data_IF_809141830695
#
_entry.id   IF_809141830695
#
_cell.length_a   1.000
_cell.length_b   1.000
_cell.length_c   1.000
_cell.angle_alpha   90.00
_cell.angle_beta   90.00
_cell.angle_gamma   90.00
#
_symmetry.space_group_name_H-M   'P 1'
#
loop_
_entity.id
_entity.type
_entity.pdbx_description
1 polymer ?
#
# COMPACT_ATOMS: atom_id res chain seq x y z
N UNK A 1 -16.69 16.68 2.46
CA UNK A 1 -15.96 17.86 2.73
C UNK A 1 -14.82 18.11 2.21
N UNK A 2 -14.65 18.77 1.31
CA UNK A 2 -14.25 19.19 0.37
C UNK A 2 -12.71 19.73 0.60
N UNK A 3 -11.51 18.98 0.25
CA UNK A 3 -9.82 19.63 0.39
C UNK A 3 -9.81 20.88 -0.48
N UNK A 4 -9.61 21.89 -0.10
CA UNK A 4 -9.56 23.38 -0.96
C UNK A 4 -7.89 23.52 -1.40
N UNK A 5 -7.05 23.17 -2.55
CA UNK A 5 -6.19 23.59 -3.12
C UNK A 5 -6.47 24.49 -4.38
N UNK A 6 -6.26 25.65 -3.95
CA UNK A 6 -5.47 26.65 -4.69
C UNK A 6 -4.77 27.28 -3.98
N UNK A 7 -3.37 27.89 -4.86
CA UNK A 7 -2.88 29.20 -4.09
C UNK A 7 -3.37 30.27 -4.43
N UNK A 8 -3.21 31.38 -3.92
CA UNK A 8 -3.62 32.71 -3.83
C UNK A 8 -4.92 33.35 -4.17
N UNK A 9 -6.13 32.64 -3.37
CA UNK A 9 -7.10 33.27 -3.18
C UNK A 9 -8.35 33.08 -2.16
N UNK A 10 -8.90 34.22 -1.28
CA UNK A 10 -9.60 33.69 -0.48
C UNK A 10 -11.24 33.16 -0.75
N UNK A 11 -10.98 32.75 -2.04
CA UNK A 11 -12.28 31.79 -2.37
C UNK A 11 -11.55 30.24 -2.60
N UNK A 12 -12.41 29.36 -1.86
CA UNK A 12 -12.99 28.22 -2.18
C UNK A 12 -13.70 27.91 -3.38
N UNK A 13 -13.05 27.54 -4.12
CA UNK A 13 -13.62 27.43 -5.66
C UNK A 13 -14.03 26.04 -5.69
N UNK A 14 -15.59 25.82 -5.83
CA UNK A 14 -15.43 24.39 -5.60
C UNK A 14 -14.78 23.70 -6.51
N UNK A 15 -14.10 22.06 -6.25
CA UNK A 15 -13.70 21.28 -6.91
C UNK A 15 -14.89 20.14 -7.73
N UNK A 16 -14.03 20.80 -9.15
CA UNK A 16 -15.56 19.84 -10.20
C UNK A 16 -15.77 18.11 -10.13
N UNK A 17 -14.84 17.76 -9.33
CA UNK A 17 -14.85 16.14 -9.65
C UNK A 17 -14.41 15.87 -7.45
N UNK A 18 -14.80 14.59 -7.87
CA UNK A 18 -13.72 14.15 -6.50
C UNK A 18 -12.25 13.48 -7.34
N UNK A 19 -11.26 13.22 -6.11
CA UNK A 19 -9.58 12.94 -6.84
C UNK A 19 -10.60 11.26 -6.95
N UNK A 20 -9.66 11.25 -8.18
CA UNK A 20 -9.81 9.42 -9.29
C UNK A 20 -8.34 9.05 -8.08
N UNK A 21 -8.99 8.60 -6.75
CA UNK A 21 -7.36 7.95 -6.41
C UNK A 21 -8.03 7.28 -4.83
N UNK A 22 -7.21 6.21 -4.59
CA UNK A 22 -7.11 5.44 -3.17
C UNK A 22 -6.26 5.62 -2.73
N UNK A 23 -5.78 5.87 -1.39
CA UNK A 23 -5.02 5.88 -0.52
C UNK A 23 -4.46 5.05 0.01
N UNK A 24 -3.53 4.13 0.61
CA UNK A 24 -3.00 3.39 1.41
C UNK A 24 -1.96 4.14 2.38
N UNK A 25 -2.08 3.99 3.41
CA UNK A 25 -1.32 4.73 4.64
C UNK A 25 -0.87 3.92 5.47
N UNK A 26 0.51 3.10 5.49
CA UNK A 26 0.97 2.74 7.12
C UNK A 26 1.57 3.51 7.59
N UNK A 27 1.30 3.12 8.53
CA UNK A 27 1.76 3.82 10.38
C UNK A 27 2.24 3.41 11.41
N UNK A 28 3.22 3.77 12.15
CA UNK A 28 3.83 3.21 13.40
C UNK A 28 3.44 3.90 14.68
N UNK A 29 2.65 3.71 15.74
CA UNK A 29 2.25 4.34 16.83
C UNK A 29 2.69 3.60 17.97
N UNK A 30 2.03 4.14 19.46
CA UNK A 30 2.17 3.68 20.77
C UNK A 30 1.33 2.72 20.84
N UNK A 31 0.96 2.50 19.88
CA UNK A 31 -0.34 0.71 19.73
C UNK A 31 -0.01 -0.17 18.55
N UNK A 32 1.31 0.02 17.64
CA UNK A 32 1.60 -0.77 16.59
C UNK A 32 1.41 -0.57 15.44
N UNK A 33 2.25 -1.02 14.47
CA UNK A 33 1.32 -1.12 13.18
C UNK A 33 0.20 -0.59 12.43
N UNK A 34 -0.20 0.27 11.53
CA UNK A 34 -1.46 0.44 11.51
C UNK A 34 -1.23 0.77 9.86
N UNK A 35 -2.54 0.41 9.09
CA UNK A 35 -3.02 0.28 7.85
C UNK A 35 -4.65 0.74 7.70
N UNK A 36 -4.52 2.47 6.93
CA UNK A 36 -5.61 2.92 6.48
C UNK A 36 -5.96 2.84 5.12
N UNK A 37 -6.86 2.57 4.38
CA UNK A 37 -7.42 2.66 2.85
C UNK A 37 -8.88 3.95 2.88
N UNK A 38 -8.11 5.02 1.95
CA UNK A 38 -8.93 5.56 1.82
C UNK A 38 -9.56 5.68 0.72
N UNK A 39 -10.65 5.71 0.01
CA UNK A 39 -11.47 6.04 -1.05
C UNK A 39 -12.08 7.20 -1.61
N UNK A 40 -12.13 7.61 -2.78
CA UNK A 40 -12.67 8.67 -3.17
C UNK A 40 -13.81 9.38 -2.88
N UNK A 41 -14.48 8.63 -1.81
CA UNK A 41 -15.83 9.31 -1.43
C UNK A 41 -15.44 10.36 -0.06
N UNK A 42 -13.76 9.61 0.63
CA UNK A 42 -13.53 10.44 1.53
C UNK A 42 -13.64 9.37 2.53
N UNK A 43 -13.98 8.24 2.75
CA UNK A 43 -14.13 7.34 3.95
C UNK A 43 -12.90 6.94 3.97
N UNK A 44 -12.39 6.44 5.11
CA UNK A 44 -11.32 5.83 5.55
C UNK A 44 -11.58 4.81 6.60
N UNK A 45 -10.91 3.63 6.34
CA UNK A 45 -10.88 2.21 7.05
C UNK A 45 -9.65 1.89 7.37
N UNK A 46 -10.06 1.67 8.69
CA UNK A 46 -8.25 0.40 9.17
C UNK A 46 -8.57 -1.06 8.52
N UNK A 47 -7.85 -1.46 7.94
CA UNK A 47 -7.61 -3.03 7.96
C UNK A 47 -6.17 -3.28 8.35
N UNK A 48 -5.94 -4.97 8.31
CA UNK A 48 -4.88 -5.48 8.66
C UNK A 48 -4.01 -5.85 7.33
N UNK A 49 -4.67 -6.21 6.27
CA UNK A 49 -4.11 -6.12 5.12
C UNK A 49 -5.06 -5.50 4.02
N UNK A 50 -4.64 -4.79 2.77
CA UNK A 50 -5.55 -4.73 1.73
C UNK A 50 -4.67 -4.20 0.07
N UNK A 51 -4.88 -4.85 -0.69
CA UNK A 51 -4.43 -4.33 -2.12
C UNK A 51 -5.72 -3.41 -2.39
N UNK A 52 -4.59 -2.35 -3.91
CA UNK A 52 -6.03 -1.28 -3.94
C UNK A 52 -5.24 -1.28 -5.94
N UNK A 53 -6.29 -1.03 -6.66
CA UNK A 53 -5.92 -0.80 -7.82
C UNK A 53 -6.60 -2.31 -8.78
N UNK A 54 -5.82 -2.31 -10.23
CA UNK A 54 -6.54 -3.01 -11.18
C UNK A 54 -6.27 -4.72 -10.72
N UNK A 55 -5.55 -5.14 -10.00
CA UNK A 55 -5.46 -6.65 -9.55
C UNK A 55 -5.94 -6.48 -8.49
N UNK A 56 -6.57 -5.44 -7.67
CA UNK A 56 -6.61 -5.80 -6.01
C UNK A 56 -7.77 -7.14 -6.02
N UNK A 57 -8.57 -7.34 -6.65
CA UNK A 57 -9.72 -8.89 -6.28
C UNK A 57 -9.17 -9.74 -5.90
N UNK A 58 -8.38 -10.17 -6.91
CA UNK A 58 -7.47 -11.28 -6.89
C UNK A 58 -6.34 -11.30 -5.55
N UNK A 59 -5.62 -9.85 -4.98
CA UNK A 59 -4.78 -9.90 -4.31
C UNK A 59 -5.25 -9.87 -3.11
N UNK A 60 -6.25 -9.31 -2.87
CA UNK A 60 -7.21 -9.52 -1.58
C UNK A 60 -7.79 -10.68 -1.10
N UNK A 61 -7.96 -11.53 -2.05
CA UNK A 61 -8.47 -13.05 -1.81
C UNK A 61 -7.10 -13.77 -1.46
N UNK A 62 -6.09 -13.20 -2.00
CA UNK A 62 -5.17 -14.24 -1.57
C UNK A 62 -4.41 -14.10 -0.37
N UNK A 63 -4.46 -12.29 -0.25
CA UNK A 63 -4.58 -12.11 1.46
C UNK A 63 -5.48 -12.50 2.76
N UNK A 64 -6.86 -12.78 1.96
CA UNK A 64 -7.08 -12.82 2.98
C UNK A 64 -6.92 -14.82 3.39
N UNK A 65 -6.34 -15.64 2.30
CA UNK A 65 -6.13 -16.78 2.95
C UNK A 65 -4.09 -16.94 3.55
N UNK A 66 -3.51 -16.03 3.41
CA UNK A 66 -2.46 -16.08 3.82
C UNK A 66 -1.77 -15.68 5.43
N UNK A 67 -2.84 -13.99 5.15
CA UNK A 67 -2.43 -13.49 6.14
C UNK A 67 -2.87 -13.59 7.91
N UNK A 68 -2.14 -13.71 8.82
CA UNK A 68 -2.51 -14.03 10.16
C UNK A 68 -1.32 -13.18 11.03
N UNK A 69 -2.16 -12.78 12.21
CA UNK A 69 -1.59 -11.45 13.26
C UNK A 69 -0.18 -12.07 13.52
N UNK A 70 0.18 -13.01 13.83
CA UNK A 70 1.86 -13.26 14.31
C UNK A 70 2.46 -13.37 12.94
N UNK A 71 2.16 -12.94 11.58
CA UNK A 71 2.97 -13.14 10.85
C UNK A 71 4.58 -11.71 10.58
N UNK A 72 5.60 -12.31 10.64
CA UNK A 72 7.03 -11.69 10.77
C UNK A 72 6.67 -10.66 9.63
N UNK A 73 7.10 -9.69 9.52
CA UNK A 73 7.78 -8.58 8.54
C UNK A 73 8.53 -9.08 7.64
N UNK A 74 9.39 -10.17 7.69
CA UNK A 74 10.19 -11.10 6.55
C UNK A 74 9.34 -11.49 5.81
N UNK A 75 8.55 -12.23 6.05
CA UNK A 75 7.35 -12.76 5.83
C UNK A 75 6.21 -12.41 5.12
N UNK A 76 5.78 -10.91 5.37
CA UNK A 76 5.31 -10.38 4.78
C UNK A 76 5.51 -9.83 3.27
N UNK A 77 6.83 -9.27 4.17
CA UNK A 77 7.61 -9.05 2.26
C UNK A 77 7.40 -10.07 0.97
N UNK A 78 7.70 -11.37 1.77
CA UNK A 78 7.66 -12.06 0.51
C UNK A 78 6.39 -12.64 0.09
N UNK A 79 5.28 -12.63 1.06
CA UNK A 79 3.90 -12.77 0.23
C UNK A 79 3.39 -11.79 -0.41
N UNK A 80 3.71 -9.99 0.08
CA UNK A 80 3.63 -9.23 -0.85
C UNK A 80 4.14 -9.49 -2.21
N UNK A 81 4.98 -9.63 -2.23
CA UNK A 81 5.62 -9.99 -3.63
C UNK A 81 4.94 -10.76 -4.78
N UNK A 82 5.34 -12.20 -3.58
CA UNK A 82 4.59 -12.96 -4.30
C UNK A 82 3.19 -12.81 -4.87
N UNK A 83 2.60 -12.25 -4.47
CA UNK A 83 0.91 -11.84 -4.73
C UNK A 83 1.44 -10.88 -6.19
N UNK A 84 2.09 -10.17 -5.78
CA UNK A 84 2.26 -8.97 -7.25
C UNK A 84 2.48 -9.61 -8.17
N UNK A 85 3.35 -10.82 -8.30
CA UNK A 85 3.60 -11.68 -9.36
C UNK A 85 2.83 -12.46 -9.92
N UNK A 86 1.69 -12.36 -9.12
CA UNK A 86 0.13 -13.21 -9.30
C UNK A 86 -0.28 -12.10 -10.21
N UNK A 87 -0.56 -11.26 -9.52
CA UNK A 87 -1.13 -10.30 -10.25
C UNK A 87 -0.99 -9.22 -11.59
N UNK A 88 0.55 -9.26 -11.61
CA UNK A 88 0.86 -8.36 -12.97
C UNK A 88 1.23 -8.79 -14.09
N UNK A 89 0.75 -8.30 -15.03
CA UNK A 89 1.23 -8.66 -16.78
C UNK A 89 2.15 -8.93 -17.25
N UNK A 90 3.27 -7.92 -16.15
CA UNK A 90 4.89 -8.33 -16.81
C UNK A 90 5.68 -9.30 -15.35
N UNK A 91 6.53 -9.59 -15.96
CA UNK A 91 7.52 -10.76 -14.79
C UNK A 91 8.32 -9.62 -13.95
N UNK A 92 7.81 -9.85 -12.66
CA UNK A 92 8.29 -9.06 -11.89
C UNK A 92 9.98 -9.57 -11.76
N UNK A 93 10.45 -7.73 -11.39
CA UNK A 93 11.65 -7.65 -11.29
C UNK A 93 12.10 -6.33 -10.18
N UNK A 94 12.85 -6.38 -9.82
CA UNK A 94 13.77 -5.27 -8.50
C UNK A 94 13.44 -3.56 -9.34
N UNK A 95 12.87 -3.50 -10.63
CA UNK A 95 12.90 -2.24 -12.03
C UNK A 95 11.72 -1.76 -11.83
N UNK A 96 10.83 -2.90 -11.67
CA UNK A 96 9.37 -2.30 -12.23
C UNK A 96 8.46 -2.60 -10.45
N UNK A 97 8.70 -2.83 -9.69
CA UNK A 97 8.69 -2.67 -8.34
C UNK A 97 9.36 -1.82 -7.36
N UNK A 98 8.51 -1.15 -6.57
CA UNK A 98 8.99 -0.85 -5.03
C UNK A 98 8.62 -1.53 -4.01
N UNK A 99 9.21 -1.04 -3.01
CA UNK A 99 8.63 -1.71 -1.57
C UNK A 99 9.37 -1.00 -0.28
N UNK A 100 8.62 -0.32 0.75
CA UNK A 100 8.91 0.41 1.65
C UNK A 100 8.63 -0.56 2.80
N UNK A 101 8.95 -0.15 3.95
CA UNK A 101 7.99 -0.61 5.48
C UNK A 101 8.22 0.50 6.47
N UNK A 102 7.14 0.05 7.29
CA UNK A 102 7.14 0.81 8.42
C UNK A 102 7.02 0.18 9.37
N UNK A 103 8.04 0.60 10.90
CA UNK A 103 8.78 -0.49 11.57
C UNK A 103 8.42 0.43 12.70
N UNK A 104 9.05 -0.06 13.51
CA UNK A 104 9.46 0.92 15.40
C UNK A 104 10.53 1.82 14.51
N UNK A 105 11.55 1.74 13.79
CA UNK A 105 12.92 2.48 13.63
C UNK A 105 11.93 3.75 12.24
N UNK A 106 11.03 3.95 11.76
CA UNK A 106 10.28 4.71 10.61
C UNK A 106 10.42 3.74 9.72
N UNK A 107 9.98 4.66 8.57
CA UNK A 107 9.59 4.74 7.08
C UNK A 107 11.26 4.16 6.52
N UNK A 108 11.36 3.14 5.86
CA UNK A 108 12.61 2.22 5.20
C UNK A 108 12.17 2.34 3.54
N UNK A 109 12.48 2.39 3.11
CA UNK A 109 12.52 2.15 1.21
C UNK A 109 13.56 1.18 0.49
N UNK A 110 13.74 -0.10 0.49
CA UNK A 110 14.30 -0.70 -0.18
C UNK A 110 14.63 -0.80 -1.08
N UNK A 111 16.17 -0.97 -1.15
CA UNK A 111 17.10 -1.11 -2.30
C UNK A 111 16.38 -1.90 -3.85
N UNK A 112 17.11 -2.06 -4.69
CA UNK A 112 16.70 -2.79 -5.39
C UNK A 112 16.94 -4.00 -5.66
N UNK A 113 18.62 -4.06 -4.92
CA UNK A 113 19.29 -5.14 -4.12
C UNK A 113 18.74 -6.40 -3.30
N UNK A 114 18.20 -5.68 -2.58
CA UNK A 114 17.52 -5.98 -1.36
C UNK A 114 16.05 -7.00 -1.82
N UNK A 115 15.25 -5.91 -2.66
CA UNK A 115 14.26 -6.53 -3.47
C UNK A 115 14.73 -7.71 -4.53
N UNK A 116 15.39 -7.92 -5.48
CA UNK A 116 15.96 -8.73 -6.27
C UNK A 116 16.87 -9.98 -5.66
N UNK A 117 16.86 -9.85 -4.21
CA UNK A 117 17.42 -10.78 -3.12
C UNK A 117 15.95 -11.84 -2.86
N UNK A 118 15.26 -11.11 -2.53
CA UNK A 118 13.85 -11.42 -2.01
C UNK A 118 13.05 -12.46 -3.30
N UNK A 119 12.99 -11.62 -4.50
CA UNK A 119 12.92 -12.02 -5.42
C UNK A 119 13.45 -13.72 -6.41
N UNK A 120 14.19 -13.55 -5.59
CA UNK A 120 15.36 -14.74 -6.09
C UNK A 120 15.15 -16.09 -5.13
N UNK A 121 14.92 -15.85 -3.90
CA UNK A 121 14.35 -16.54 -2.90
C UNK A 121 12.97 -16.62 -2.59
N UNK A 122 11.97 -16.46 -3.15
CA UNK A 122 10.32 -16.88 -3.25
C UNK A 122 10.52 -18.29 -4.34
#
# INVERSE_FOLDING_TARGET
MALAFSDDSDEIAPISRPFGVALLFADWDENGPHLFHLDPSGTYTEYDAKAIGSGSEGADQTLQDIYHKSMKLSEACKHVLTILKQVMEEKLNATNVEMATVDINGYRLFKKEEIDNIIKNM
#
